data_IF_360893825100
#
_entry.id   IF_360893825100
#
_cell.length_a   1.000
_cell.length_b   1.000
_cell.length_c   1.000
_cell.angle_alpha   90.00
_cell.angle_beta   90.00
_cell.angle_gamma   90.00
#
_symmetry.space_group_name_H-M   'P 1'
#
loop_
_entity.id
_entity.type
_entity.pdbx_description
1 polymer ?
#
# COMPACT_ATOMS: atom_id res chain seq x y z
N UNK A 1 -16.59 -4.21 -17.41
CA UNK A 1 -16.14 -2.83 -17.26
C UNK A 1 -14.63 -3.38 -17.75
N UNK A 2 -13.83 -2.27 -18.90
CA UNK A 2 -12.35 -2.85 -19.34
C UNK A 2 -11.44 -2.36 -18.35
N UNK A 3 -10.18 -3.32 -19.05
CA UNK A 3 -8.53 -2.97 -18.55
C UNK A 3 -8.18 -1.89 -18.63
N UNK A 4 -8.77 -0.78 -19.68
CA UNK A 4 -8.52 0.22 -19.45
C UNK A 4 -8.91 1.44 -18.54
N UNK A 5 -10.08 0.96 -17.76
CA UNK A 5 -10.75 1.90 -17.31
C UNK A 5 -9.89 1.77 -15.40
N UNK A 6 -9.16 0.47 -15.58
CA UNK A 6 -8.85 -0.05 -14.30
C UNK A 6 -7.38 0.37 -14.38
N UNK A 7 -6.37 0.97 -16.03
CA UNK A 7 -5.20 0.75 -15.81
C UNK A 7 -5.01 2.17 -15.45
N UNK A 8 -5.66 3.17 -16.23
CA UNK A 8 -6.11 4.63 -15.74
C UNK A 8 -6.40 5.20 -14.78
N UNK A 9 -7.30 4.58 -13.44
CA UNK A 9 -7.67 4.70 -12.00
C UNK A 9 -6.76 4.41 -11.41
N UNK A 10 -5.93 3.35 -11.35
CA UNK A 10 -4.88 2.67 -10.73
C UNK A 10 -3.92 2.34 -11.07
N UNK A 11 -3.32 2.70 -12.07
CA UNK A 11 -1.87 2.20 -11.99
C UNK A 11 -0.92 2.51 -11.14
N UNK A 12 -0.73 3.81 -11.27
CA UNK A 12 -0.05 4.93 -10.27
C UNK A 12 0.11 4.11 -9.24
N UNK A 13 -1.07 3.83 -8.26
CA UNK A 13 -1.52 3.09 -7.07
C UNK A 13 -0.70 2.00 -7.09
N UNK A 14 -1.48 1.15 -8.01
CA UNK A 14 -0.67 -0.74 -7.94
C UNK A 14 1.07 -0.55 -8.16
N UNK A 15 1.67 0.65 -8.94
CA UNK A 15 3.01 0.93 -9.37
C UNK A 15 3.42 1.16 -8.07
N UNK A 16 2.86 1.59 -7.07
CA UNK A 16 3.89 2.38 -6.28
C UNK A 16 3.93 1.33 -4.72
N UNK A 17 2.31 0.68 -4.92
CA UNK A 17 2.59 -0.74 -3.84
C UNK A 17 3.17 -1.96 -4.15
N UNK A 18 3.41 -2.05 -5.26
CA UNK A 18 4.96 -2.96 -5.44
C UNK A 18 6.09 -2.71 -5.47
N UNK A 19 6.17 -1.81 -5.97
CA UNK A 19 7.80 -0.63 -5.58
C UNK A 19 7.85 -1.00 -3.91
N UNK A 20 7.07 -0.21 -3.07
CA UNK A 20 7.53 -0.69 -1.98
C UNK A 20 7.22 -1.90 -1.16
N UNK A 21 7.13 -2.97 -1.94
CA UNK A 21 6.77 -4.37 -1.67
C UNK A 21 8.68 -4.97 -2.03
N UNK A 22 8.78 -4.84 -3.29
CA UNK A 22 9.67 -5.20 -3.91
C UNK A 22 10.94 -4.53 -3.80
N UNK A 23 10.87 -3.14 -3.39
CA UNK A 23 12.12 -1.93 -3.71
C UNK A 23 13.05 -2.56 -4.97
N UNK A 24 12.26 -3.24 -6.27
CA UNK A 24 13.33 -3.00 -7.03
C UNK A 24 12.22 -2.31 -8.34
N UNK A 25 12.77 -1.78 -9.61
CA UNK A 25 11.87 -0.84 -10.16
C UNK A 25 11.40 -2.14 -11.71
N UNK A 26 12.47 -2.64 -12.00
CA UNK A 26 12.64 -3.60 -12.96
C UNK A 26 11.38 -4.78 -12.47
N UNK A 27 11.36 -5.42 -11.33
CA UNK A 27 10.81 -6.58 -10.82
C UNK A 27 9.03 -5.92 -10.78
N UNK A 28 9.05 -4.60 -10.23
CA UNK A 28 8.10 -4.16 -10.21
C UNK A 28 7.24 -3.86 -11.69
N UNK A 29 7.82 -3.39 -12.86
CA UNK A 29 7.27 -3.38 -13.94
C UNK A 29 6.88 -5.00 -14.42
N UNK A 30 7.56 -5.71 -14.20
CA UNK A 30 7.58 -7.31 -14.28
C UNK A 30 5.76 -7.62 -14.01
N UNK A 31 5.40 -7.66 -12.19
CA UNK A 31 4.87 -7.37 -11.41
C UNK A 31 3.48 -6.93 -11.68
N UNK A 32 4.12 -5.23 -12.64
CA UNK A 32 2.65 -4.72 -12.75
C UNK A 32 2.08 -5.57 -14.36
N UNK A 33 3.07 -5.45 -15.38
CA UNK A 33 2.95 -6.41 -16.48
C UNK A 33 1.84 -7.55 -16.43
N UNK A 34 2.57 -8.63 -15.22
CA UNK A 34 1.40 -9.80 -15.12
C UNK A 34 0.23 -9.66 -15.02
N UNK A 35 -0.13 -8.40 -13.04
CA UNK A 35 -0.96 -8.59 -12.65
C UNK A 35 -2.07 -7.79 -13.72
N UNK A 36 -1.86 -6.82 -14.33
CA UNK A 36 -3.11 -6.24 -15.72
C UNK A 36 -3.13 -7.49 -17.05
N UNK A 37 -2.13 -8.26 -17.35
CA UNK A 37 -2.25 -9.42 -17.70
C UNK A 37 -3.65 -10.46 -17.21
N UNK A 38 -3.61 -10.75 -16.03
CA UNK A 38 -4.24 -11.52 -15.36
C UNK A 38 -5.75 -10.50 -14.74
N UNK A 39 -5.53 -9.37 -14.55
CA UNK A 39 -6.99 -8.53 -14.70
C UNK A 39 -7.09 -8.37 -15.94
N UNK A 40 -6.93 -8.38 -17.48
CA UNK A 40 -7.34 -8.25 -18.44
C UNK A 40 -8.09 -9.54 -19.04
N UNK A 41 -7.74 -11.16 -18.91
CA UNK A 41 -8.10 -12.26 -18.74
C UNK A 41 -9.26 -12.26 -17.53
N UNK A 42 -9.29 -11.91 -16.34
CA UNK A 42 -10.22 -12.15 -15.78
C UNK A 42 -11.32 -11.06 -15.29
N UNK A 43 -11.41 -9.76 -15.99
CA UNK A 43 -12.03 -9.26 -15.62
C UNK A 43 -13.91 -9.28 -15.92
N UNK A 44 -14.33 -10.19 -17.07
CA UNK A 44 -15.24 -10.98 -16.80
C UNK A 44 -15.73 -11.50 -15.57
N UNK A 45 -14.76 -11.41 -14.70
CA UNK A 45 -15.34 -12.28 -13.14
C UNK A 45 -15.97 -11.11 -12.51
N UNK A 46 -15.42 -10.18 -12.72
CA UNK A 46 -15.80 -9.10 -11.68
C UNK A 46 -16.91 -8.55 -11.43
N UNK A 47 -17.80 -9.14 -10.32
CA UNK A 47 -19.29 -9.09 -10.91
C UNK A 47 -19.85 -7.63 -10.33
N UNK A 48 -19.26 -6.61 -9.24
CA UNK A 48 -19.56 -5.84 -8.46
C UNK A 48 -18.08 -4.71 -9.24
N UNK A 49 -18.48 -3.55 -9.86
CA UNK A 49 -17.88 -2.44 -10.70
C UNK A 49 -17.37 -2.01 -9.13
N UNK A 50 -18.07 -1.25 -8.47
CA UNK A 50 -17.18 -0.75 -6.92
C UNK A 50 -16.55 -1.33 -6.46
N UNK A 51 -16.42 -3.05 -6.37
CA UNK A 51 -14.85 -3.30 -5.60
C UNK A 51 -13.86 -3.86 -7.02
N UNK A 52 -13.95 -3.17 -7.69
CA UNK A 52 -12.63 -3.22 -8.94
C UNK A 52 -11.23 -2.89 -8.24
N UNK A 53 -11.30 -2.11 -7.39
CA UNK A 53 -10.27 -1.98 -6.84
C UNK A 53 -9.56 -2.81 -6.05
N UNK A 54 -10.47 -3.17 -5.06
CA UNK A 54 -9.61 -4.40 -4.14
C UNK A 54 -9.84 -5.95 -4.86
N UNK A 55 -10.35 -5.57 -5.88
CA UNK A 55 -9.90 -6.97 -6.87
C UNK A 55 -8.47 -6.72 -7.56
N UNK A 56 -8.79 -5.78 -7.97
CA UNK A 56 -7.49 -5.25 -8.88
C UNK A 56 -5.96 -5.69 -8.22
N UNK A 57 -6.28 -5.29 -6.73
CA UNK A 57 -5.42 -5.11 -5.80
C UNK A 57 -4.92 -6.54 -4.95
N UNK A 58 -6.11 -7.43 -4.80
CA UNK A 58 -5.78 -8.55 -4.49
C UNK A 58 -4.87 -9.37 -6.07
N UNK A 59 -5.40 -9.06 -6.83
CA UNK A 59 -4.21 -9.64 -8.20
C UNK A 59 -2.63 -9.14 -7.71
N UNK A 60 -2.25 -8.26 -7.71
CA UNK A 60 -1.18 -7.71 -7.33
C UNK A 60 -0.86 -7.93 -6.25
N UNK A 61 -1.80 -8.23 -5.26
CA UNK A 61 -0.92 -8.63 -3.94
C UNK A 61 -0.80 -10.38 -4.15
N UNK A 62 -0.88 -11.50 -5.02
CA UNK A 62 -0.88 -12.52 -5.47
C UNK A 62 0.32 -12.92 -6.22
N UNK A 63 0.47 -11.62 -7.20
CA UNK A 63 1.48 -11.46 -8.11
C UNK A 63 3.18 -11.42 -7.23
N UNK A 64 2.82 -10.42 -6.42
CA UNK A 64 3.81 -10.23 -5.08
C UNK A 64 4.38 -11.51 -4.44
N UNK A 65 3.18 -12.16 -3.76
CA UNK A 65 3.58 -13.54 -2.90
C UNK A 65 3.79 -14.35 -4.44
N UNK A 66 3.55 -14.71 -5.25
CA UNK A 66 3.81 -15.84 -6.30
C UNK A 66 5.72 -15.30 -6.32
N UNK A 67 6.20 -13.97 -6.91
CA UNK A 67 7.24 -13.60 -6.78
C UNK A 67 7.92 -13.98 -5.37
N UNK A 68 7.94 -13.86 -4.62
CA UNK A 68 8.83 -13.77 -3.50
C UNK A 68 8.90 -15.51 -3.26
N UNK A 69 7.62 -16.64 -3.25
CA UNK A 69 7.61 -17.84 -3.56
C UNK A 69 8.51 -18.47 -4.43
N UNK A 70 8.86 -17.44 -5.88
CA UNK A 70 9.80 -18.79 -6.61
C UNK A 70 10.86 -17.90 -6.44
N UNK A 71 11.37 -17.05 -6.15
CA UNK A 71 12.65 -16.04 -5.38
C UNK A 71 13.21 -16.80 -4.20
N UNK A 72 12.30 -17.18 -3.08
CA UNK A 72 13.01 -17.62 -2.15
C UNK A 72 13.08 -19.80 -2.90
N UNK A 73 12.87 -20.30 -3.63
CA UNK A 73 13.44 -21.47 -4.52
C UNK A 73 14.44 -20.88 -5.01
N UNK A 74 14.98 -20.13 -5.34
CA UNK A 74 15.37 -19.60 -6.52
C UNK A 74 16.80 -19.28 -5.75
N UNK A 75 16.79 -18.75 -4.39
CA UNK A 75 17.53 -18.19 -3.46
C UNK A 75 17.92 -19.35 -2.34
N UNK A 76 17.77 -20.62 -2.74
CA UNK A 76 18.28 -21.52 -1.93
C UNK A 76 19.88 -22.32 -2.53
N UNK A 77 20.25 -21.50 -4.04
CA UNK A 77 21.12 -21.83 -4.50
C UNK A 77 22.49 -20.39 -4.74
N UNK A 78 22.02 -18.93 -4.17
CA UNK A 78 22.73 -18.28 -4.23
C UNK A 78 22.55 -16.65 -3.01
N UNK A 79 22.94 -17.49 -1.85
CA UNK A 79 23.29 -16.33 -1.19
C UNK A 79 23.75 -15.14 -1.43
N UNK A 80 23.12 -13.80 -2.07
CA UNK A 80 23.26 -12.39 -1.78
C UNK A 80 21.49 -12.00 -1.11
N UNK A 81 22.34 -11.47 0.06
CA UNK A 81 21.11 -10.54 0.81
C UNK A 81 21.30 -9.28 0.33
N UNK A 82 19.91 -8.86 -0.38
CA UNK A 82 20.03 -6.99 -1.32
C UNK A 82 20.53 -6.64 -0.50
N UNK A 83 21.13 -5.60 -0.87
CA UNK A 83 22.00 -3.76 -0.21
C UNK A 83 20.25 -3.34 -0.04
N UNK A 84 19.53 -2.63 0.61
CA UNK A 84 18.71 -1.75 0.51
C UNK A 84 18.99 -0.89 0.18
N UNK A 85 19.19 -0.15 -0.93
CA UNK A 85 19.20 1.07 -1.68
C UNK A 85 17.19 1.92 -1.74
N UNK A 86 17.58 2.45 -0.39
CA UNK A 86 15.88 3.23 -0.28
C UNK A 86 16.41 4.45 -1.33
N UNK A 87 15.45 4.63 -2.51
CA UNK A 87 15.43 5.69 -3.07
C UNK A 87 14.04 6.18 -3.87
N UNK A 88 13.46 7.46 -3.32
CA UNK A 88 13.05 8.34 -3.44
C UNK A 88 11.27 7.63 -2.81
N UNK A 89 11.00 8.17 -1.54
CA UNK A 89 9.12 8.07 -1.21
C UNK A 89 8.62 9.21 -2.40
N UNK A 90 6.82 8.89 -2.44
CA UNK A 90 6.45 9.25 -2.19
C UNK A 90 6.50 10.56 -1.31
N UNK A 91 7.88 11.85 -1.59
CA UNK A 91 7.50 12.69 -0.61
C UNK A 91 6.25 13.84 -0.32
N UNK A 92 5.18 12.86 -0.12
CA UNK A 92 4.20 13.33 1.24
C UNK A 92 5.33 14.36 2.65
N UNK A 93 5.86 15.47 2.18
CA UNK A 93 6.46 16.21 2.79
C UNK A 93 6.63 16.09 4.27
N UNK A 94 5.52 15.90 5.07
CA UNK A 94 4.93 15.75 6.04
C UNK A 94 4.60 13.75 6.49
N UNK A 95 4.30 13.19 5.77
CA UNK A 95 4.22 11.96 5.88
C UNK A 95 4.83 11.46 7.23
N UNK A 96 5.99 11.59 7.30
CA UNK A 96 7.29 10.35 7.89
C UNK A 96 6.99 11.60 9.32
N UNK A 97 6.70 12.47 9.42
CA UNK A 97 6.19 13.74 11.04
C UNK A 97 4.64 13.21 11.41
N UNK A 98 4.04 12.95 10.16
CA UNK A 98 2.87 12.54 11.08
C UNK A 98 2.55 10.87 11.73
N UNK A 99 3.44 10.35 10.78
CA UNK A 99 3.50 8.65 11.66
C UNK A 99 4.05 8.93 12.84
N UNK A 100 5.12 9.87 13.13
CA UNK A 100 5.90 9.92 14.58
C UNK A 100 5.30 10.06 15.42
N UNK A 101 4.39 11.39 15.13
CA UNK A 101 3.62 12.35 16.00
C UNK A 101 2.32 11.51 16.33
N UNK A 102 2.36 10.14 15.44
CA UNK A 102 1.07 9.03 16.08
C UNK A 102 0.79 8.28 17.54
N UNK A 103 -0.43 8.18 18.02
CA UNK A 103 0.01 7.54 19.06
C UNK A 103 0.67 6.54 19.10
N UNK A 104 1.38 5.31 19.84
CA UNK A 104 1.97 4.45 19.72
C UNK A 104 1.23 2.98 19.20
N UNK A 105 -0.07 3.19 19.58
CA UNK A 105 -0.69 1.90 19.52
C UNK A 105 -1.34 2.11 18.28
N UNK A 106 -1.68 3.13 17.56
CA UNK A 106 -1.74 3.22 16.24
C UNK A 106 -0.31 3.39 15.28
N UNK A 107 0.61 3.81 15.33
CA UNK A 107 1.62 3.74 15.07
C UNK A 107 2.15 2.53 14.84
N UNK A 108 2.33 1.92 16.08
CA UNK A 108 2.71 0.12 15.03
C UNK A 108 1.80 -0.54 14.78
N UNK A 109 0.69 -0.45 14.66
CA UNK A 109 -0.30 -1.77 13.70
C UNK A 109 -0.12 -0.63 12.50
N UNK A 110 -0.18 0.49 12.28
CA UNK A 110 -0.14 1.17 10.84
C UNK A 110 1.35 0.88 10.10
N UNK A 111 2.09 0.64 11.33
CA UNK A 111 3.75 0.09 10.75
C UNK A 111 3.64 -1.53 10.09
N UNK A 112 3.07 -1.96 11.36
CA UNK A 112 2.89 -3.53 10.53
C UNK A 112 2.91 -4.00 9.50
N UNK A 113 1.40 -3.50 9.48
CA UNK A 113 0.64 -3.41 8.33
C UNK A 113 0.55 -2.80 6.93
N UNK A 114 1.05 -1.34 7.25
CA UNK A 114 1.24 -0.84 5.29
C UNK A 114 2.85 -0.64 5.46
N UNK A 115 3.73 -0.89 6.55
CA UNK A 115 5.11 -0.71 5.93
C UNK A 115 5.44 -2.18 6.17
N UNK A 116 5.72 -2.31 6.95
CA UNK A 116 6.05 -4.19 7.32
C UNK A 116 5.11 -5.20 6.48
N UNK A 117 4.00 -4.81 6.14
CA UNK A 117 3.46 -5.98 4.97
C UNK A 117 2.56 -6.95 6.10
N UNK A 118 2.40 -7.06 7.51
CA UNK A 118 1.67 -8.18 7.94
C UNK A 118 0.58 -8.06 7.69
N UNK A 119 0.32 -9.51 7.80
CA UNK A 119 -1.08 -9.63 7.33
C UNK A 119 -1.86 -8.96 9.23
N UNK A 120 -3.02 -8.65 8.86
CA UNK A 120 -3.67 -8.26 10.29
C UNK A 120 -3.87 -9.29 11.46
N UNK A 121 -4.36 -10.62 11.19
CA UNK A 121 -4.21 -11.53 11.86
C UNK A 121 -3.04 -12.06 12.68
N UNK A 122 -1.83 -12.07 12.15
CA UNK A 122 -0.90 -12.09 12.26
C UNK A 122 0.04 -10.80 13.41
N UNK A 123 -0.47 -9.92 12.91
CA UNK A 123 -0.39 -8.37 13.89
C UNK A 123 -1.52 -8.43 14.92
N UNK A 124 -2.33 -8.59 15.04
CA UNK A 124 -3.28 -9.44 16.29
C UNK A 124 -2.61 -10.43 17.15
N UNK A 125 -2.40 -11.54 16.64
CA UNK A 125 -1.28 -12.30 17.33
C UNK A 125 -0.05 -12.00 18.11
N UNK A 126 0.65 -10.97 17.10
CA UNK A 126 2.29 -10.36 17.46
C UNK A 126 1.53 -9.57 18.81
N UNK A 127 0.31 -8.28 18.52
CA UNK A 127 0.35 -7.77 19.99
C UNK A 127 -0.16 -7.88 20.94
N UNK A 128 -1.12 -9.08 20.97
CA UNK A 128 -1.82 -10.10 21.79
C UNK A 128 -3.32 -9.23 22.00
N UNK A 129 -4.00 -8.75 20.97
CA UNK A 129 -5.56 -7.91 20.59
C UNK A 129 -5.79 -9.05 20.19
N UNK A 130 -7.34 -8.29 19.79
CA UNK A 130 -8.25 -9.00 18.11
C UNK A 130 -8.20 -8.33 17.37
N UNK A 131 -8.86 -9.39 16.37
CA UNK A 131 -8.68 -8.68 14.49
C UNK A 131 -9.59 -7.67 14.51
N UNK A 132 -10.05 -7.28 15.52
CA UNK A 132 -11.30 -6.46 15.83
C UNK A 132 -10.90 -4.76 16.37
N UNK A 133 -10.02 -5.10 17.44
CA UNK A 133 -9.33 -4.26 17.99
C UNK A 133 -8.05 -3.62 16.79
N UNK A 134 -7.43 -4.55 16.27
CA UNK A 134 -6.37 -4.27 15.19
C UNK A 134 -7.22 -3.50 13.74
N UNK A 135 -8.65 -3.66 13.51
CA UNK A 135 -8.94 -3.45 12.68
C UNK A 135 -9.40 -1.61 13.25
N UNK A 136 -10.18 -1.75 14.52
CA UNK A 136 -10.39 -0.41 15.24
C UNK A 136 -9.49 0.86 15.28
N UNK A 137 -8.05 0.09 15.32
CA UNK A 137 -6.87 0.84 15.76
C UNK A 137 -6.43 1.44 14.05
N UNK A 138 -6.54 0.55 13.00
CA UNK A 138 -6.05 1.30 12.07
C UNK A 138 -7.37 2.16 11.38
N UNK A 139 -8.15 1.89 11.75
CA UNK A 139 -9.37 2.92 11.34
C UNK A 139 -8.76 4.36 12.12
N UNK A 140 -8.65 4.48 13.17
CA UNK A 140 -8.52 5.28 13.62
C UNK A 140 -7.38 6.19 13.77
N UNK A 141 -5.87 5.36 13.51
CA UNK A 141 -4.75 5.75 12.58
C UNK A 141 -5.19 6.85 11.82
N UNK A 142 -5.65 6.00 10.79
CA UNK A 142 -6.22 6.95 9.36
C UNK A 142 -7.09 7.95 9.63
N UNK A 143 -7.80 8.11 10.20
CA UNK A 143 -8.57 9.15 10.64
C UNK A 143 -7.59 10.47 11.54
N UNK A 144 -6.67 10.28 12.37
CA UNK A 144 -5.91 11.29 12.52
C UNK A 144 -4.53 11.42 11.16
N UNK A 145 -4.00 10.64 10.78
CA UNK A 145 -3.69 11.31 9.59
C UNK A 145 -4.11 11.67 8.83
N UNK A 146 -5.45 11.34 8.30
CA UNK A 146 -5.75 12.72 7.20
C UNK A 146 -6.23 13.85 7.80
N UNK A 147 -6.58 14.15 9.38
CA UNK A 147 -6.95 15.21 9.94
C UNK A 147 -6.01 16.25 10.02
N UNK A 148 -4.52 15.59 10.42
CA UNK A 148 -3.43 16.07 10.33
C UNK A 148 -2.94 16.59 8.53
N UNK A 149 -3.22 16.08 7.95
CA UNK A 149 -2.71 16.15 6.26
C UNK A 149 -3.77 17.38 5.88
N UNK A 150 -4.79 17.48 6.64
CA UNK A 150 -5.91 18.48 6.23
C UNK A 150 -5.42 19.94 6.96
N UNK A 151 -5.50 19.52 8.46
CA UNK A 151 -4.88 20.90 9.34
C UNK A 151 -3.53 21.40 8.72
N UNK A 152 -2.47 20.70 8.19
CA UNK A 152 -0.88 21.32 8.18
C UNK A 152 -1.01 21.14 6.45
N UNK A 153 -1.01 20.44 5.64
CA UNK A 153 -0.99 20.50 4.35
C UNK A 153 -2.27 21.13 3.27
N UNK A 154 -2.91 21.02 3.65
CA UNK A 154 -4.74 21.83 2.90
C UNK A 154 -4.63 20.66 1.98
N UNK A 155 -4.15 19.58 2.26
CA UNK A 155 -5.25 18.80 1.43
C UNK A 155 -6.73 18.36 2.37
N UNK A 156 -7.64 17.84 0.73
CA UNK A 156 -8.67 17.70 1.24
C UNK A 156 -9.22 16.63 0.97
N UNK A 157 -10.61 15.72 1.43
CA UNK A 157 -10.75 14.72 1.22
C UNK A 157 -11.64 14.80 -0.23
N UNK A 158 -11.57 14.57 -1.87
CA UNK A 158 -12.62 14.73 -2.35
C UNK A 158 -13.91 13.47 -2.11
N UNK A 159 -14.92 12.92 -2.86
CA UNK A 159 -16.21 12.95 -2.96
C UNK A 159 -15.63 10.91 -2.55
N UNK A 160 -14.86 10.89 -3.46
CA UNK A 160 -14.07 9.34 -3.19
C UNK A 160 -13.51 8.73 -1.70
N UNK A 161 -13.15 9.74 -0.69
CA UNK A 161 -12.44 9.44 0.11
C UNK A 161 -11.00 9.47 0.25
N UNK A 162 -10.17 10.33 -1.24
CA UNK A 162 -9.10 10.37 -1.38
C UNK A 162 -8.59 11.26 -1.04
N UNK A 163 -7.14 11.78 -0.37
CA UNK A 163 -6.85 13.37 -0.22
C UNK A 163 -6.30 13.53 -1.50
N UNK A 164 -6.83 14.99 -1.82
CA UNK A 164 -6.27 15.74 -3.01
C UNK A 164 -5.87 17.14 -2.75
N UNK A 165 -5.36 17.79 -3.27
CA UNK A 165 -4.81 19.23 -2.93
C UNK A 165 -3.42 19.15 -3.56
N UNK A 166 -2.95 20.26 -3.76
CA UNK A 166 -1.36 20.65 -3.76
C UNK A 166 -0.51 20.81 -1.99
N UNK A 167 0.59 20.34 -2.25
CA UNK A 167 1.48 20.30 -0.64
C UNK A 167 1.71 21.71 -0.43
N UNK A 168 1.29 22.21 0.66
CA UNK A 168 1.78 23.29 1.03
C UNK A 168 2.39 22.80 2.62
N UNK A 169 4.01 22.40 2.26
CA UNK A 169 4.69 22.35 3.46
C UNK A 169 5.16 23.01 4.22
N UNK A 170 5.31 24.76 3.48
CA UNK A 170 6.27 25.98 5.00
C UNK A 170 4.75 26.24 5.29
N UNK A 171 3.89 25.73 5.71
CA UNK A 171 2.38 25.67 7.01
C UNK A 171 3.11 25.30 8.14
N UNK A 172 3.82 23.88 8.07
CA UNK A 172 3.98 22.40 8.60
C UNK A 172 5.24 22.59 9.14
N UNK A 173 5.35 23.72 10.05
CA UNK A 173 6.40 23.62 11.43
C UNK A 173 6.00 22.70 12.34
#
# INVERSE_FOLDING_TARGET
METSTIWNKYNGQMYFFILKKVNDRDTTNDIMQNSFLKIHQNIHQLKNREKAKAWAFQIVRNEIHDYFNKSSKIVQDLNHAPIVQTESYLDLCCFDRFLANLPEEYKSVITMVYIKGMKQKDVASEIGISLANVKARIRRAKRLLIEKFNECCKYELNLEGKLVGESNCSLCN
#
